data_IF_594446764020
#
_entry.id   IF_594446764020
#
_cell.length_a   1.000
_cell.length_b   1.000
_cell.length_c   1.000
_cell.angle_alpha   90.00
_cell.angle_beta   90.00
_cell.angle_gamma   90.00
#
_symmetry.space_group_name_H-M   'P 1'
#
loop_
_entity.id
_entity.type
_entity.pdbx_description
1 polymer ?
#
# COMPACT_ATOMS: atom_id res chain seq x y z
N UNK A 1 -4.39 23.60 19.57
CA UNK A 1 -3.85 22.00 18.49
C UNK A 1 -2.66 21.65 18.78
N UNK A 2 -2.49 20.39 19.32
CA UNK A 2 -1.01 19.97 19.70
C UNK A 2 -0.91 19.09 18.52
N UNK A 3 0.16 19.94 18.10
CA UNK A 3 1.53 19.22 16.74
C UNK A 3 2.23 18.33 17.32
N UNK A 4 1.83 16.72 17.14
CA UNK A 4 3.20 15.67 17.60
C UNK A 4 4.21 16.24 16.45
N UNK A 5 5.43 16.53 17.13
CA UNK A 5 6.73 16.65 16.75
C UNK A 5 7.72 15.39 16.25
N UNK A 6 7.63 15.09 15.01
CA UNK A 6 7.68 13.69 14.87
C UNK A 6 9.07 13.14 14.61
N UNK A 7 10.15 14.21 14.94
CA UNK A 7 11.68 14.05 15.26
C UNK A 7 11.85 13.10 16.64
N UNK A 8 11.12 12.82 17.08
CA UNK A 8 11.66 12.47 18.58
C UNK A 8 10.79 11.85 19.60
N UNK A 9 10.01 10.53 18.73
CA UNK A 9 8.68 10.00 19.21
C UNK A 9 9.63 8.55 19.00
N UNK A 10 10.55 7.98 20.22
CA UNK A 10 11.09 6.36 20.09
C UNK A 10 9.71 5.74 20.78
N UNK A 11 9.41 4.29 20.86
CA UNK A 11 8.36 3.66 21.84
C UNK A 11 7.45 3.96 21.56
N UNK A 12 6.66 4.63 20.41
CA UNK A 12 5.06 4.70 20.51
C UNK A 12 4.29 3.72 20.57
N UNK A 13 3.47 4.00 21.57
CA UNK A 13 2.47 2.53 21.98
C UNK A 13 1.18 2.51 20.68
N UNK A 14 1.03 1.34 20.17
CA UNK A 14 -0.10 0.98 19.58
C UNK A 14 -1.45 1.48 20.31
N UNK A 15 -2.15 2.28 19.79
CA UNK A 15 -3.67 2.42 20.05
C UNK A 15 -4.36 1.31 19.85
N UNK A 16 -4.80 -0.20 20.13
CA UNK A 16 -5.38 -1.39 20.11
C UNK A 16 -6.90 -1.26 19.37
N UNK A 17 -6.84 -1.96 18.74
CA UNK A 17 -8.64 -2.02 17.75
C UNK A 17 -9.71 -1.96 18.69
N UNK A 18 -10.52 -1.05 18.66
CA UNK A 18 -11.49 -1.07 19.92
C UNK A 18 -11.10 -0.03 21.19
N UNK A 19 -9.87 0.37 20.97
CA UNK A 19 -9.38 1.18 22.34
C UNK A 19 -9.42 2.89 21.72
N UNK A 20 -9.92 3.70 22.84
CA UNK A 20 -9.48 5.13 22.59
C UNK A 20 -8.26 5.28 23.11
N UNK A 21 -7.47 6.65 22.71
CA UNK A 21 -6.22 6.99 23.37
C UNK A 21 -5.44 7.72 22.03
N UNK A 22 -4.02 8.32 22.05
CA UNK A 22 -3.60 8.82 21.25
C UNK A 22 -2.02 7.82 21.09
N UNK A 23 -1.71 7.68 19.55
CA UNK A 23 -0.50 7.02 19.58
C UNK A 23 -0.38 6.43 18.19
N UNK A 24 0.18 5.33 18.66
CA UNK A 24 0.22 4.61 16.60
C UNK A 24 -0.99 4.20 16.34
N UNK A 25 -1.06 4.82 14.90
CA UNK A 25 -2.62 3.89 14.31
C UNK A 25 -2.08 2.96 13.53
N UNK A 26 -2.48 2.16 13.18
CA UNK A 26 -1.97 0.63 12.52
C UNK A 26 -3.66 0.13 11.93
N UNK A 27 -3.28 0.65 10.57
CA UNK A 27 -4.90 0.03 9.72
C UNK A 27 -3.89 -1.27 8.61
N UNK A 28 -5.14 -1.73 8.39
CA UNK A 28 -4.58 -2.97 7.51
C UNK A 28 -6.04 -3.34 6.42
N UNK A 29 -6.10 -2.22 6.27
CA UNK A 29 -7.18 -1.65 5.40
C UNK A 29 -7.29 -2.21 3.39
N UNK A 30 -5.50 -2.29 3.21
CA UNK A 30 -5.23 -2.33 1.96
C UNK A 30 -5.12 -3.45 1.61
N UNK A 31 -5.04 -3.82 0.20
CA UNK A 31 -5.03 -5.60 -0.50
C UNK A 31 -3.82 -5.04 -1.77
N UNK A 32 -3.04 -5.60 -2.19
CA UNK A 32 -2.04 -5.15 -3.32
C UNK A 32 -2.76 -6.26 -4.35
N UNK A 33 -2.82 -5.50 -5.53
CA UNK A 33 -3.10 -6.14 -7.10
C UNK A 33 -2.26 -5.85 -7.57
N UNK A 34 -2.02 -7.41 -8.22
CA UNK A 34 -0.79 -7.20 -9.15
C UNK A 34 -0.98 -6.98 -10.45
N UNK A 35 -0.52 -6.40 -11.47
CA UNK A 35 -0.72 -6.77 -12.97
C UNK A 35 -0.39 -8.14 -13.08
N UNK A 36 -1.54 -8.57 -13.23
CA UNK A 36 -1.67 -10.10 -13.75
C UNK A 36 -0.95 -10.42 -14.66
N UNK A 37 -0.71 -9.92 -16.11
CA UNK A 37 -0.30 -10.14 -17.25
C UNK A 37 1.32 -10.08 -16.69
N UNK A 38 1.63 -9.47 -16.72
CA UNK A 38 3.15 -9.09 -15.46
C UNK A 38 3.72 -9.76 -14.90
N UNK A 39 2.84 -10.31 -13.87
CA UNK A 39 3.11 -11.41 -12.95
C UNK A 39 2.87 -12.77 -13.43
N UNK A 40 1.73 -13.62 -14.36
CA UNK A 40 2.17 -14.25 -14.77
C UNK A 40 2.81 -14.35 -16.14
N UNK A 41 3.01 -13.75 -17.26
CA UNK A 41 4.50 -14.13 -17.71
C UNK A 41 5.85 -14.32 -17.35
N UNK A 42 6.15 -13.89 -15.94
CA UNK A 42 7.53 -14.36 -15.17
C UNK A 42 7.19 -15.65 -14.77
N UNK A 43 6.14 -15.98 -14.28
CA UNK A 43 5.63 -17.37 -13.98
C UNK A 43 6.11 -18.16 -14.79
N UNK A 44 5.27 -17.95 -15.98
CA UNK A 44 5.26 -19.16 -17.29
C UNK A 44 7.15 -18.62 -17.77
N UNK A 45 7.42 -17.83 -17.56
CA UNK A 45 9.42 -17.79 -18.06
C UNK A 45 10.01 -18.78 -16.84
N UNK A 46 10.08 -18.71 -16.05
CA UNK A 46 10.13 -19.51 -14.64
C UNK A 46 9.79 -20.99 -14.76
N UNK A 47 8.56 -20.91 -15.71
CA UNK A 47 8.12 -22.48 -14.95
C UNK A 47 8.61 -23.41 -16.60
N UNK A 48 8.95 -22.24 -17.72
CA UNK A 48 9.41 -23.18 -19.12
C UNK A 48 11.33 -23.22 -18.68
N UNK A 49 11.73 -22.49 -17.60
CA UNK A 49 13.07 -23.08 -17.69
C UNK A 49 14.04 -21.72 -18.46
N UNK A 50 13.41 -20.41 -18.44
CA UNK A 50 14.26 -19.42 -19.09
C UNK A 50 14.82 -18.93 -17.83
N UNK A 51 15.56 -17.84 -18.80
CA UNK A 51 16.64 -17.61 -17.32
C UNK A 51 16.01 -16.24 -16.07
N UNK A 52 15.68 -16.51 -15.02
CA UNK A 52 14.56 -15.50 -14.41
C UNK A 52 15.34 -14.14 -14.30
N UNK A 53 14.17 -13.18 -15.01
CA UNK A 53 14.70 -11.99 -14.97
C UNK A 53 13.47 -11.12 -14.94
N UNK A 54 13.38 -10.71 -13.73
CA UNK A 54 12.48 -9.64 -12.96
C UNK A 54 12.71 -8.20 -13.93
N UNK A 55 11.91 -7.52 -14.28
CA UNK A 55 11.64 -6.14 -14.83
C UNK A 55 11.83 -5.64 -13.87
N UNK A 56 12.91 -4.05 -14.45
CA UNK A 56 13.65 -3.05 -13.53
C UNK A 56 12.45 -2.15 -12.71
N UNK A 57 11.57 -2.53 -13.10
CA UNK A 57 9.93 -1.90 -12.67
C UNK A 57 8.62 -3.06 -12.20
N UNK A 58 9.08 -3.30 -11.21
CA UNK A 58 7.81 -4.21 -10.50
C UNK A 58 7.27 -3.45 -10.02
N UNK A 59 5.87 -2.89 -10.53
CA UNK A 59 4.91 -2.08 -9.93
C UNK A 59 3.76 -3.09 -10.15
N UNK A 60 3.07 -2.69 -8.77
CA UNK A 60 1.81 -3.07 -7.98
C UNK A 60 0.99 -2.24 -7.91
N UNK A 61 -0.43 -2.32 -8.14
CA UNK A 61 -1.34 -1.63 -7.42
C UNK A 61 -1.70 -1.94 -6.12
N UNK A 62 -2.91 -1.34 -5.64
CA UNK A 62 -2.72 -1.49 -4.32
C UNK A 62 -4.72 -0.58 -3.92
N UNK A 63 -5.10 -1.22 -3.03
CA UNK A 63 -6.09 -0.42 -2.28
C UNK A 63 -4.90 0.03 -1.21
N UNK A 64 -5.37 1.53 -0.52
CA UNK A 64 -4.44 1.71 0.21
C UNK A 64 -5.13 2.12 1.62
N UNK A 65 -6.55 2.52 1.71
CA UNK A 65 -7.14 2.97 2.59
C UNK A 65 -8.68 3.85 2.20
N UNK A 66 -9.75 3.68 3.25
CA UNK A 66 -10.92 4.15 3.00
C UNK A 66 -11.79 4.92 3.80
N UNK A 67 -12.22 5.93 3.92
CA UNK A 67 -12.71 7.05 4.49
C UNK A 67 -14.43 6.78 4.93
N UNK A 68 -15.14 7.26 5.87
CA UNK A 68 -16.08 7.07 6.48
C UNK A 68 -16.82 5.83 6.23
N UNK A 69 -15.86 4.14 6.39
CA UNK A 69 -16.21 3.13 6.62
C UNK A 69 -15.64 2.94 7.81
N UNK A 70 -15.86 1.60 9.03
CA UNK A 70 -15.83 1.43 10.00
C UNK A 70 -14.47 -0.01 8.83
N UNK A 71 -13.35 0.33 9.69
CA UNK A 71 -12.20 -0.73 9.23
C UNK A 71 -12.40 -2.00 10.26
N UNK A 72 -11.48 -3.12 10.30
CA UNK A 72 -11.69 -4.33 11.19
C UNK A 72 -10.63 -3.80 12.66
N UNK A 73 -10.51 -2.54 12.84
CA UNK A 73 -10.10 -1.87 14.23
C UNK A 73 -11.20 -1.54 14.90
N UNK A 74 -12.10 -1.20 14.08
CA UNK A 74 -13.44 -0.94 14.59
C UNK A 74 -13.33 0.76 14.37
N UNK A 75 -12.48 1.42 13.66
CA UNK A 75 -12.21 2.72 13.72
C UNK A 75 -12.58 3.64 12.28
N UNK A 76 -13.51 4.65 12.15
CA UNK A 76 -13.68 5.52 11.05
C UNK A 76 -12.32 6.83 10.91
N UNK A 77 -12.44 6.90 9.77
CA UNK A 77 -11.15 8.19 9.58
C UNK A 77 -12.28 8.98 8.62
N UNK A 78 -12.50 10.22 9.07
CA UNK A 78 -12.88 11.15 8.49
C UNK A 78 -12.92 11.48 7.38
N UNK A 79 -13.51 11.60 6.29
CA UNK A 79 -13.44 12.47 4.94
C UNK A 79 -12.20 13.50 4.80
N UNK A 80 -12.35 14.47 5.32
CA UNK A 80 -11.52 15.62 5.96
C UNK A 80 -10.29 15.36 6.15
N UNK A 81 -10.35 14.47 6.97
CA UNK A 81 -9.05 14.31 8.23
C UNK A 81 -7.97 13.16 6.95
N UNK A 82 -9.05 12.04 6.50
CA UNK A 82 -8.25 11.20 5.61
C UNK A 82 -7.18 11.96 4.50
N UNK A 83 -8.42 12.63 3.59
CA UNK A 83 -7.87 13.49 2.23
C UNK A 83 -7.05 14.62 2.63
N UNK A 84 -6.93 15.43 3.83
CA UNK A 84 -5.71 16.30 4.43
C UNK A 84 -4.12 16.00 4.16
N UNK A 85 -4.59 14.31 5.15
CA UNK A 85 -3.52 13.83 5.30
C UNK A 85 -2.48 13.12 4.13
N UNK A 86 -3.23 12.52 2.90
CA UNK A 86 -3.40 11.81 1.71
C UNK A 86 -2.47 13.03 0.83
N UNK A 87 -3.06 13.85 0.76
CA UNK A 87 -2.56 15.65 0.04
C UNK A 87 -1.44 15.95 0.47
N UNK A 88 -0.80 16.14 1.93
CA UNK A 88 -0.19 16.07 2.23
C UNK A 88 1.31 15.22 1.62
N UNK A 89 0.80 13.80 2.25
CA UNK A 89 1.58 12.94 1.59
C UNK A 89 2.20 12.80 -0.06
N UNK A 90 1.46 13.48 -0.91
CA UNK A 90 1.09 13.41 -1.87
C UNK A 90 2.15 14.17 -2.32
N UNK A 91 2.12 15.80 -1.65
CA UNK A 91 2.86 16.83 -1.97
C UNK A 91 4.14 16.80 -1.26
N UNK A 92 4.41 16.11 0.31
CA UNK A 92 5.66 16.36 0.66
C UNK A 92 6.40 14.91 0.21
N UNK A 93 5.92 14.00 0.21
CA UNK A 93 6.85 12.70 -0.30
C UNK A 93 6.63 11.73 -1.43
N UNK A 94 5.16 11.83 -2.01
CA UNK A 94 5.25 11.03 -3.12
C UNK A 94 6.20 12.06 -4.67
N UNK A 95 5.75 13.67 -4.42
CA UNK A 95 6.41 14.25 -5.60
C UNK A 95 8.19 14.48 -5.24
N UNK A 96 8.39 14.37 -3.96
CA UNK A 96 9.83 14.28 -4.24
C UNK A 96 10.61 12.75 -3.86
N UNK A 97 9.61 11.78 -4.18
CA UNK A 97 10.15 10.68 -4.25
C UNK A 97 10.73 9.95 -2.79
N UNK A 98 10.43 10.64 -2.07
CA UNK A 98 10.64 10.09 -0.29
C UNK A 98 9.58 9.35 -0.40
N UNK A 99 8.57 8.95 -0.67
CA UNK A 99 7.31 8.20 -0.18
C UNK A 99 8.11 6.54 -0.11
N UNK A 100 8.57 6.55 0.88
CA UNK A 100 9.58 4.98 0.82
C UNK A 100 8.74 4.43 2.07
N UNK A 101 8.41 2.90 2.27
CA UNK A 101 7.62 2.16 3.26
C UNK A 101 8.25 1.00 3.18
N UNK A 102 8.06 0.13 4.49
CA UNK A 102 8.67 -1.40 5.27
C UNK A 102 7.46 -2.22 4.48
N UNK A 103 8.39 -3.40 4.80
CA UNK A 103 7.38 -4.52 5.31
C UNK A 103 7.42 -4.81 7.03
N UNK A 104 6.18 -4.92 7.12
CA UNK A 104 5.96 -5.21 8.31
C UNK A 104 5.92 -3.69 8.63
N UNK A 105 4.83 -3.47 10.11
CA UNK A 105 4.93 -2.16 11.12
C UNK A 105 5.74 -2.16 11.47
N UNK A 106 7.34 -1.63 11.34
CA UNK A 106 8.03 -1.03 12.27
C UNK A 106 7.21 -0.33 13.60
N UNK A 107 8.03 -0.47 14.76
CA UNK A 107 7.23 0.60 16.05
C UNK A 107 7.82 1.50 16.12
N UNK A 108 8.27 2.20 15.24
CA UNK A 108 8.62 3.78 15.03
C UNK A 108 8.48 4.28 13.95
N UNK A 109 8.14 6.00 14.58
CA UNK A 109 7.91 6.61 13.33
C UNK A 109 8.52 7.37 12.45
N UNK A 110 9.89 7.29 12.50
CA UNK A 110 11.03 7.07 11.30
C UNK A 110 10.60 6.16 10.14
N UNK A 111 11.01 6.68 9.38
CA UNK A 111 11.59 5.91 7.93
C UNK A 111 12.72 5.59 8.13
N UNK A 112 12.96 4.01 7.90
CA UNK A 112 14.44 3.54 7.87
C UNK A 112 14.86 3.28 6.42
N UNK A 113 15.84 3.45 6.26
CA UNK A 113 16.51 3.30 4.79
C UNK A 113 16.85 1.51 4.89
N UNK A 114 16.97 1.20 5.82
CA UNK A 114 17.29 -0.41 5.75
C UNK A 114 15.89 -1.41 5.84
N UNK A 115 14.66 -0.88 6.04
CA UNK A 115 13.93 -1.89 5.92
C UNK A 115 12.59 -1.52 4.64
N UNK A 116 12.85 -0.35 3.66
CA UNK A 116 12.62 -0.18 2.65
C UNK A 116 12.21 -1.17 1.59
N UNK A 117 11.07 -1.53 1.42
CA UNK A 117 10.28 -2.82 0.74
C UNK A 117 9.59 -2.34 -1.13
N UNK A 118 9.29 -0.66 -0.69
CA UNK A 118 8.41 -0.62 -1.54
C UNK A 118 8.55 1.30 -1.46
N UNK A 119 8.25 1.83 -2.56
CA UNK A 119 8.00 3.55 -2.82
C UNK A 119 6.58 3.83 -3.53
N UNK A 120 5.88 4.35 -3.49
CA UNK A 120 4.53 4.41 -3.69
C UNK A 120 4.64 5.68 -4.86
N UNK A 121 4.00 5.45 -5.97
CA UNK A 121 4.33 6.40 -7.41
C UNK A 121 3.18 7.13 -6.96
N UNK A 122 1.99 7.11 -7.71
CA UNK A 122 1.01 7.56 -7.24
C UNK A 122 -0.56 7.04 -6.17
N UNK A 123 -1.20 8.16 -5.64
CA UNK A 123 -2.57 7.95 -5.05
C UNK A 123 -3.42 8.53 -5.41
N UNK A 124 -4.63 8.27 -6.00
CA UNK A 124 -5.52 9.13 -6.26
C UNK A 124 -7.33 7.93 -5.40
N UNK A 125 -8.15 9.34 -5.21
CA UNK A 125 -9.03 8.91 -4.85
C UNK A 125 -10.18 8.01 -6.05
N UNK A 126 -10.91 6.96 -5.67
CA UNK A 126 -11.74 5.93 -6.26
C UNK A 126 -13.64 6.26 -5.29
N UNK A 127 -14.36 6.83 -5.44
CA UNK A 127 -15.42 7.15 -4.44
C UNK A 127 -14.48 7.61 -3.16
N UNK A 128 -14.69 6.49 -2.19
CA UNK A 128 -13.93 7.03 -0.55
C UNK A 128 -13.23 5.87 -0.53
N UNK A 129 -12.50 5.20 -1.92
CA UNK A 129 -12.06 4.30 -1.40
C UNK A 129 -10.21 5.17 -2.01
N UNK A 130 -9.42 5.03 -1.73
CA UNK A 130 -8.24 4.85 -1.89
C UNK A 130 -6.68 4.37 -2.51
N UNK A 131 -6.78 4.52 -4.06
CA UNK A 131 -6.08 3.27 -4.63
C UNK A 131 -4.49 4.29 -5.15
N UNK A 132 -3.79 3.29 -5.85
CA UNK A 132 -2.73 3.38 -5.74
C UNK A 132 -1.58 2.92 -6.70
N UNK A 133 -0.53 3.13 -7.55
CA UNK A 133 0.65 2.22 -7.69
C UNK A 133 2.12 2.59 -6.51
N UNK A 134 2.70 1.41 -6.14
CA UNK A 134 3.48 1.37 -5.87
C UNK A 134 4.91 0.01 -6.72
N UNK A 135 6.42 1.00 -6.36
CA UNK A 135 7.18 0.04 -7.24
C UNK A 135 8.32 -0.64 -6.09
N UNK A 136 8.50 -1.79 -6.20
CA UNK A 136 9.22 -2.76 -5.21
C UNK A 136 10.79 -1.86 -5.30
N UNK A 137 11.21 -1.88 -4.06
CA UNK A 137 12.54 -2.16 -4.27
C UNK A 137 13.30 -3.31 -4.03
N UNK A 138 13.76 -3.42 -5.56
CA UNK A 138 14.40 -4.94 -5.68
C UNK A 138 15.62 -4.43 -5.70
N UNK A 139 16.74 -5.75 -5.18
CA UNK A 139 18.07 -5.96 -5.62
C UNK A 139 18.98 -6.36 -6.89
N UNK A 140 19.51 -5.83 -7.19
CA UNK A 140 20.29 -6.48 -8.71
C UNK A 140 20.26 -7.90 -8.41
N UNK A 141 20.84 -8.76 -7.55
CA UNK A 141 20.98 -10.15 -7.21
C UNK A 141 19.45 -10.91 -7.69
N UNK A 142 18.15 -10.28 -6.62
CA UNK A 142 17.15 -10.71 -7.45
C UNK A 142 16.55 -10.75 -8.37
N UNK A 143 16.90 -9.29 -9.10
CA UNK A 143 16.54 -9.27 -10.75
C UNK A 143 16.74 -10.64 -11.54
N UNK A 144 18.15 -10.91 -11.36
CA UNK A 144 19.09 -11.69 -12.35
C UNK A 144 19.01 -12.71 -11.69
N UNK A 145 18.80 -13.17 -10.59
CA UNK A 145 19.25 -15.14 -9.58
C UNK A 145 17.89 -15.13 -9.07
N UNK A 146 17.34 -14.41 -8.37
CA UNK A 146 15.80 -14.47 -7.64
C UNK A 146 16.60 -14.67 -6.13
N UNK A 147 17.81 -14.02 -5.83
CA UNK A 147 18.65 -14.04 -4.71
C UNK A 147 17.99 -12.86 -3.57
N UNK A 148 16.97 -12.91 -2.81
CA UNK A 148 16.39 -12.72 -1.64
C UNK A 148 17.65 -11.87 -0.88
N UNK A 149 17.66 -10.05 -0.65
CA UNK A 149 18.47 -9.30 0.19
C UNK A 149 18.09 -8.32 0.98
N UNK A 150 16.39 -7.28 0.07
CA UNK A 150 16.17 -6.57 0.89
C UNK A 150 14.45 -6.80 0.89
N UNK A 151 13.55 -6.17 1.79
CA UNK A 151 12.50 -6.19 2.11
C UNK A 151 11.69 -6.47 0.84
N UNK A 152 12.06 -5.40 0.11
CA UNK A 152 11.35 -6.01 -1.83
C UNK A 152 11.15 -6.51 -2.53
N UNK A 153 12.41 -7.63 -2.16
CA UNK A 153 12.76 -9.14 -3.03
C UNK A 153 12.05 -9.99 -2.49
N UNK A 154 11.82 -10.39 -0.55
CA UNK A 154 10.94 -10.49 -0.24
C UNK A 154 9.28 -10.59 -0.74
N UNK A 155 9.01 -9.41 -0.53
CA UNK A 155 7.23 -8.95 -0.98
C UNK A 155 7.68 -9.38 -2.19
N UNK A 156 8.50 -9.17 -3.37
CA UNK A 156 7.97 -9.93 -4.91
C UNK A 156 8.21 -11.44 -5.22
N UNK A 157 8.93 -12.01 -4.22
CA UNK A 157 8.77 -13.41 -4.18
C UNK A 157 7.25 -13.71 -3.45
N UNK A 158 7.19 -13.53 -2.01
CA UNK A 158 5.86 -13.73 -1.95
C UNK A 158 4.52 -13.40 -2.82
N UNK A 159 4.75 -12.54 -3.75
CA UNK A 159 3.29 -12.02 -4.52
C UNK A 159 3.42 -13.16 -5.79
N UNK A 160 4.90 -13.39 -6.21
CA UNK A 160 5.35 -14.73 -7.28
C UNK A 160 4.79 -16.07 -6.49
N UNK A 161 4.96 -16.53 -5.40
CA UNK A 161 4.45 -17.49 -5.04
C UNK A 161 2.99 -17.44 -4.58
N UNK A 162 2.35 -16.39 -5.36
CA UNK A 162 0.81 -16.54 -4.86
C UNK A 162 0.64 -16.10 -3.74
N UNK A 163 1.27 -15.47 -2.44
CA UNK A 163 0.87 -15.33 -0.97
C UNK A 163 0.27 -14.27 -0.93
N UNK A 164 -0.97 -13.97 -0.34
CA UNK A 164 -1.44 -12.78 0.08
C UNK A 164 -0.65 -12.27 1.34
N UNK A 165 -0.64 -10.89 0.72
CA UNK A 165 -0.26 -9.65 1.23
C UNK A 165 -1.07 -8.33 1.06
N UNK A 166 -1.27 -7.38 2.05
CA UNK A 166 -2.02 -6.22 1.58
C UNK A 166 -0.92 -4.92 2.05
N UNK A 167 -1.51 -3.73 2.31
CA UNK A 167 -1.38 -3.03 2.25
C UNK A 167 -1.58 -2.26 3.81
N UNK A 168 -0.77 -1.34 4.97
CA UNK A 168 -1.52 -1.17 5.93
C UNK A 168 -0.93 0.35 5.81
N UNK A 169 -2.16 1.19 6.13
CA UNK A 169 -1.46 2.65 6.77
C UNK A 169 -1.12 2.67 8.40
N UNK A 170 -0.05 3.51 8.23
CA UNK A 170 0.56 3.73 9.76
C UNK A 170 0.27 5.35 9.69
N UNK A 171 0.62 5.42 11.09
CA UNK A 171 0.24 7.16 11.20
C UNK A 171 0.09 7.20 13.00
N UNK A 172 0.18 8.35 12.98
CA UNK A 172 0.31 8.93 14.97
C UNK A 172 -0.87 9.93 14.88
N UNK A 173 -1.82 9.54 16.08
CA UNK A 173 -3.17 10.24 16.05
C UNK A 173 -4.03 10.23 17.23
N UNK A 174 -4.96 10.66 17.63
CA UNK A 174 -5.94 10.24 18.69
C UNK A 174 -7.09 9.59 17.88
N UNK A 175 -7.73 8.42 18.88
CA UNK A 175 -9.06 7.75 18.89
C UNK A 175 -9.74 8.65 19.88
N UNK A 176 -11.03 9.05 19.32
CA UNK A 176 -12.47 9.22 20.33
C UNK A 176 -13.38 8.31 19.87
N UNK A 177 -13.82 8.20 20.62
CA UNK A 177 -15.82 7.65 20.81
C UNK A 177 -16.64 8.42 20.59
N UNK A 178 -17.37 8.47 19.70
CA UNK A 178 -18.67 9.25 19.96
C UNK A 178 -19.91 7.89 19.19
N UNK A 179 -21.30 8.42 20.30
CA UNK A 179 -21.99 7.71 19.58
C UNK A 179 -21.63 5.73 19.59
N UNK A 180 -20.98 5.53 20.65
CA UNK A 180 -20.36 3.90 20.58
C UNK A 180 -19.38 3.62 18.97
N UNK A 181 -18.79 4.79 18.31
CA UNK A 181 -18.23 4.48 17.57
C UNK A 181 -16.90 5.37 17.15
N UNK A 182 -15.92 4.49 17.18
CA UNK A 182 -14.50 5.13 17.60
C UNK A 182 -14.13 6.26 15.81
N UNK A 183 -14.02 6.96 16.02
CA UNK A 183 -14.03 7.60 15.05
C UNK A 183 -12.03 8.49 15.54
N UNK A 184 -10.90 8.35 14.41
CA UNK A 184 -9.70 9.22 13.96
C UNK A 184 -9.98 10.65 13.98
N UNK A 185 -9.66 11.24 15.28
CA UNK A 185 -9.39 12.98 15.42
C UNK A 185 -8.73 13.91 14.42
N UNK A 186 -8.98 15.02 14.72
CA UNK A 186 -8.03 15.85 13.69
C UNK A 186 -6.52 15.69 13.85
N UNK A 187 -6.00 15.66 15.27
CA UNK A 187 -4.36 15.31 15.42
C UNK A 187 -3.64 14.15 14.64
N UNK A 188 -4.88 13.41 13.50
CA UNK A 188 -4.10 12.34 13.11
C UNK A 188 -2.91 13.02 11.89
N UNK A 189 -1.57 12.01 11.82
CA UNK A 189 -0.76 12.66 10.88
C UNK A 189 -0.13 10.93 9.81
N UNK A 190 -0.47 11.00 8.61
CA UNK A 190 0.05 10.09 8.13
C UNK A 190 1.80 9.94 7.85
N UNK A 191 2.00 8.86 8.41
CA UNK A 191 3.42 8.05 8.36
C UNK A 191 3.99 7.52 6.63
N UNK A 192 3.17 6.34 6.39
CA UNK A 192 3.52 5.49 5.76
C UNK A 192 2.19 4.50 5.15
N UNK A 193 2.02 4.19 4.10
CA UNK A 193 1.35 2.78 4.18
C UNK A 193 2.25 1.56 3.68
N UNK A 194 2.45 0.47 4.55
CA UNK A 194 3.28 -0.51 4.60
C UNK A 194 2.67 -1.80 4.40
N UNK A 195 3.62 -3.18 3.72
CA UNK A 195 3.62 -3.91 2.74
C UNK A 195 2.97 -4.99 4.39
N UNK A 196 2.30 -5.39 3.83
CA UNK A 196 1.81 -6.47 5.75
C UNK A 196 1.34 -8.02 5.44
N UNK A 197 1.78 -8.76 5.86
CA UNK A 197 1.37 -10.29 5.84
C UNK A 197 -0.38 -10.53 6.39
N UNK A 198 -0.89 -9.92 7.26
CA UNK A 198 -2.26 -10.21 7.69
C UNK A 198 -3.14 -8.77 8.09
N UNK A 199 -3.73 -8.55 7.18
CA UNK A 199 -4.30 -7.07 6.74
C UNK A 199 -6.08 -7.71 7.47
N UNK A 200 -6.40 -6.73 8.41
CA UNK A 200 -6.98 -6.98 9.34
C UNK A 200 -8.53 -6.69 9.01
N UNK A 201 -8.61 -6.32 7.62
CA UNK A 201 -9.60 -6.16 6.82
C UNK A 201 -10.48 -7.68 6.26
N UNK A 202 -11.66 -7.75 6.59
CA UNK A 202 -12.55 -8.71 6.11
C UNK A 202 -12.70 -9.08 4.66
N UNK A 203 -12.33 -9.43 3.56
CA UNK A 203 -12.31 -9.62 2.44
C UNK A 203 -11.39 -8.32 1.39
N UNK A 204 -10.21 -8.51 2.17
CA UNK A 204 -8.80 -7.47 2.14
C UNK A 204 -7.86 -8.63 1.27
N UNK A 205 -8.10 -10.05 0.52
CA UNK A 205 -6.99 -10.62 0.38
C UNK A 205 -7.02 -10.48 -1.54
N UNK A 206 -6.05 -10.62 -1.48
CA UNK A 206 -5.44 -10.70 -3.04
C UNK A 206 -6.13 -12.15 -3.40
N UNK A 207 -7.31 -11.93 -4.55
CA UNK A 207 -7.88 -13.03 -5.50
C UNK A 207 -7.27 -13.35 -6.43
N UNK A 208 -6.31 -14.00 -6.98
CA UNK A 208 -5.78 -14.48 -8.20
C UNK A 208 -6.48 -15.10 -9.10
N UNK A 209 -7.85 -14.98 -8.69
CA UNK A 209 -9.05 -15.30 -9.58
C UNK A 209 -9.60 -14.11 -10.57
N UNK A 210 -9.63 -14.01 -11.60
CA UNK A 210 -9.96 -13.05 -12.54
C UNK A 210 -11.51 -12.90 -12.62
N UNK A 211 -12.27 -13.49 -12.21
CA UNK A 211 -13.78 -13.04 -12.05
C UNK A 211 -13.94 -12.10 -10.56
N UNK A 212 -12.67 -12.68 -9.65
CA UNK A 212 -13.23 -11.66 -8.24
C UNK A 212 -12.60 -9.81 -8.54
N UNK A 213 -11.74 -10.18 -9.67
CA UNK A 213 -11.36 -8.54 -10.28
C UNK A 213 -12.58 -8.18 -11.39
N UNK A 214 -13.28 -8.67 -11.34
CA UNK A 214 -14.35 -8.06 -12.54
C UNK A 214 -15.33 -6.73 -11.76
N UNK A 215 -15.50 -6.59 -10.59
CA UNK A 215 -16.54 -5.77 -10.14
C UNK A 215 -15.60 -4.10 -9.89
N UNK A 216 -14.06 -4.53 -9.84
CA UNK A 216 -12.95 -3.11 -9.91
C UNK A 216 -12.77 -2.89 -11.27
N UNK A 217 -12.68 -4.23 -12.38
CA UNK A 217 -12.33 -3.80 -13.70
C UNK A 217 -13.37 -3.12 -14.38
N UNK A 218 -14.68 -3.35 -13.82
CA UNK A 218 -15.76 -2.93 -14.49
C UNK A 218 -15.75 -1.42 -14.04
N UNK A 219 -15.96 -1.05 -12.30
CA UNK A 219 -15.67 -0.01 -12.24
C UNK A 219 -14.62 0.98 -13.02
N UNK A 220 -13.57 0.66 -13.33
CA UNK A 220 -12.21 1.41 -13.65
C UNK A 220 -12.90 1.57 -15.49
N UNK A 221 -14.01 0.92 -15.77
CA UNK A 221 -14.39 1.08 -17.32
C UNK A 221 -15.99 1.96 -17.15
N UNK A 222 -16.19 2.23 -16.41
CA UNK A 222 -17.46 3.41 -15.72
C UNK A 222 -16.62 4.97 -15.60
N UNK A 223 -15.54 4.65 -15.27
CA UNK A 223 -14.27 6.23 -15.20
C UNK A 223 -13.54 6.76 -16.51
N UNK A 224 -14.27 7.26 -17.28
CA UNK A 224 -13.79 7.75 -18.63
C UNK A 224 -12.27 8.18 -18.60
N UNK A 225 -11.41 7.35 -18.14
CA UNK A 225 -9.90 8.06 -18.50
C UNK A 225 -8.70 7.12 -19.97
N UNK A 226 -8.71 8.18 -20.79
CA UNK A 226 -8.26 7.87 -22.18
C UNK A 226 -7.12 7.32 -21.42
N UNK A 227 -5.98 8.13 -20.36
CA UNK A 227 -4.88 8.16 -20.10
C UNK A 227 -3.82 6.65 -19.65
N UNK A 228 -4.68 5.66 -19.25
CA UNK A 228 -4.15 4.71 -18.72
C UNK A 228 -4.17 3.94 -19.79
N UNK A 229 -4.78 3.59 -21.16
CA UNK A 229 -4.68 3.25 -21.96
C UNK A 229 -3.88 3.55 -22.98
N UNK A 230 -3.11 4.54 -23.23
CA UNK A 230 -2.02 5.05 -23.87
C UNK A 230 -0.96 4.86 -22.93
N UNK A 231 -0.73 4.88 -22.18
CA UNK A 231 0.40 4.43 -20.96
C UNK A 231 0.40 2.88 -21.04
N UNK A 232 -0.03 2.16 -21.54
CA UNK A 232 -0.31 0.39 -21.28
C UNK A 232 0.21 0.48 -22.73
N UNK A 233 -0.38 1.39 -23.70
CA UNK A 233 0.19 0.75 -25.14
C UNK A 233 2.04 1.26 -25.45
N UNK A 234 2.15 2.53 -24.88
CA UNK A 234 3.46 2.90 -24.61
C UNK A 234 4.68 1.50 -24.16
N UNK A 235 4.28 0.99 -22.80
CA UNK A 235 4.83 0.10 -22.30
C UNK A 235 4.81 -1.57 -23.13
N UNK A 236 4.16 -1.87 -23.54
CA UNK A 236 3.75 -3.44 -24.88
C UNK A 236 4.73 -2.62 -25.52
N UNK A 237 4.80 -1.46 -26.64
CA UNK A 237 5.45 -1.16 -27.14
C UNK A 237 7.31 -1.04 -27.37
N UNK A 238 7.06 -0.98 -26.13
CA UNK A 238 8.65 -1.35 -25.60
C UNK A 238 9.23 -2.39 -25.11
N UNK A 239 8.41 -3.66 -24.84
CA UNK A 239 8.96 -5.05 -24.66
C UNK A 239 8.35 -5.70 -25.86
N UNK A 240 8.23 -5.55 -27.00
CA UNK A 240 8.34 -5.81 -28.49
C UNK A 240 8.80 -5.43 -29.37
#
# INVERSE_FOLDING_TARGET
>A
MRTFNRQNIENLTEVKAGQTGNGLLIEHDGHIIGKKDTIQQIKEDIDNGHKFVIPDDFIVSAVFQKYGIKNANGRIYPENILKREVQKYLENQVANHTAIAALDHPSYSTLSGHDVAHRILDLRWEGRTLVGEMKLHLSPGFKRYGICSTSGDLVASMILDDIQIGVSSRGIGGVEEKFGTLYVDDSFELISFDVVCEPSTHNAWIKTNPKDLQPFIESQKKSNLPIISEKLQRINKILF
#
